data_IF_782613605641
#
_entry.id   IF_782613605641
#
_cell.length_a   1.000
_cell.length_b   1.000
_cell.length_c   1.000
_cell.angle_alpha   90.00
_cell.angle_beta   90.00
_cell.angle_gamma   90.00
#
_symmetry.space_group_name_H-M   'P 1'
#
loop_
_entity.id
_entity.type
_entity.pdbx_description
1 polymer ?
#
# COMPACT_ATOMS: atom_id res chain seq x y z
N UNK A 1 -16.60 10.67 6.02
CA UNK A 1 -15.12 10.45 6.08
C UNK A 1 -14.78 9.51 5.91
N UNK A 2 -15.01 8.20 4.83
CA UNK A 2 -14.71 6.97 4.18
C UNK A 2 -14.04 6.91 2.44
N UNK A 3 -14.47 8.70 2.16
CA UNK A 3 -14.04 9.19 1.26
C UNK A 3 -12.65 9.21 0.99
N UNK A 4 -12.08 9.93 2.02
CA UNK A 4 -11.06 10.37 2.22
C UNK A 4 -9.69 9.43 1.86
N UNK A 5 -10.29 8.21 2.44
CA UNK A 5 -9.08 6.86 2.75
C UNK A 5 -9.22 6.41 1.37
N UNK A 6 -10.16 6.72 0.27
CA UNK A 6 -9.68 5.93 -0.83
C UNK A 6 -9.43 6.51 -1.64
N UNK A 7 -9.34 7.98 -1.26
CA UNK A 7 -8.41 9.10 -2.41
C UNK A 7 -6.83 8.77 -2.14
N UNK A 8 -6.49 8.51 -1.13
CA UNK A 8 -5.19 7.82 0.02
C UNK A 8 -4.44 7.10 -0.83
N UNK A 9 -5.45 5.50 -0.83
CA UNK A 9 -4.75 4.73 -1.27
C UNK A 9 -4.49 4.50 -2.94
N UNK A 10 -5.56 5.52 -3.86
CA UNK A 10 -5.52 5.52 -5.21
C UNK A 10 -4.20 5.72 -5.16
N UNK A 11 -3.94 7.18 -4.63
CA UNK A 11 -2.64 8.02 -4.87
C UNK A 11 -1.24 6.51 -4.73
N UNK A 12 -1.61 6.07 -3.64
CA UNK A 12 -0.27 5.02 -3.48
C UNK A 12 -0.39 4.15 -4.20
N UNK A 13 -1.57 3.72 -4.68
CA UNK A 13 -1.58 2.73 -6.19
C UNK A 13 -1.01 3.25 -7.81
N UNK A 14 -1.23 4.57 -7.37
CA UNK A 14 -0.55 5.47 -8.84
C UNK A 14 1.36 5.07 -8.89
N UNK A 15 1.54 5.89 -7.36
CA UNK A 15 2.96 5.78 -6.99
C UNK A 15 3.53 4.25 -7.01
N UNK A 16 2.52 3.18 -6.88
CA UNK A 16 3.44 1.97 -6.87
C UNK A 16 3.82 1.76 -8.10
N UNK A 17 2.80 1.87 -9.03
CA UNK A 17 2.50 1.53 -10.82
C UNK A 17 3.67 2.02 -11.31
N UNK A 18 3.85 2.95 -11.02
CA UNK A 18 4.91 3.76 -11.45
C UNK A 18 6.24 2.98 -11.20
N UNK A 19 6.50 2.68 -9.89
CA UNK A 19 7.73 1.63 -9.96
C UNK A 19 7.93 0.10 -10.37
N UNK A 20 6.86 0.30 -10.98
CA UNK A 20 6.51 -0.98 -11.99
C UNK A 20 5.86 -2.58 -10.81
N UNK A 21 5.76 -2.02 -9.66
CA UNK A 21 4.90 -2.71 -8.65
C UNK A 21 3.36 -2.72 -9.37
N UNK A 22 2.72 -4.49 -8.71
CA UNK A 22 1.31 -4.70 -9.25
C UNK A 22 0.35 -4.14 -7.83
N UNK A 23 -0.26 -2.63 -7.70
CA UNK A 23 -1.10 -2.55 -6.80
C UNK A 23 -2.13 -1.94 -7.05
N UNK A 24 -3.51 -3.13 -6.10
CA UNK A 24 -4.70 -2.81 -6.06
C UNK A 24 -4.87 -2.71 -4.76
N UNK A 25 -6.64 -1.64 -4.75
CA UNK A 25 -7.48 -1.78 -3.76
C UNK A 25 -8.36 -2.94 -4.03
N UNK A 26 -8.34 -3.61 -2.31
CA UNK A 26 -9.19 -4.50 -1.89
C UNK A 26 -9.98 -3.60 -1.05
N UNK A 27 -11.34 -3.78 -1.50
CA UNK A 27 -12.54 -3.49 -0.85
C UNK A 27 -13.22 -4.54 -0.53
N UNK A 28 -13.21 -5.17 0.91
CA UNK A 28 -13.79 -5.70 1.64
C UNK A 28 -15.52 -5.64 2.06
N UNK A 29 -16.69 -6.28 2.44
CA UNK A 29 -17.47 -6.16 2.28
C UNK A 29 -17.94 -5.45 3.67
N UNK A 30 -16.97 -6.11 4.60
CA UNK A 30 -17.11 -5.67 6.14
C UNK A 30 -16.14 -5.37 6.85
N UNK A 31 -14.93 -4.84 5.72
CA UNK A 31 -13.58 -4.77 6.21
C UNK A 31 -13.61 -3.50 5.44
N UNK A 32 -12.26 -2.55 6.30
CA UNK A 32 -11.86 -1.11 5.87
C UNK A 32 -10.91 -1.54 4.72
N UNK A 33 -10.53 -1.18 3.52
CA UNK A 33 -10.26 -1.09 1.83
C UNK A 33 -8.24 -1.19 2.17
N UNK A 34 -7.90 -1.69 1.74
CA UNK A 34 -6.41 -2.27 1.65
C UNK A 34 -5.68 -1.65 0.34
N UNK A 35 -4.75 -1.64 0.23
CA UNK A 35 -3.74 -2.08 -0.78
C UNK A 35 -3.29 -3.32 -0.91
N UNK A 36 -3.03 -4.41 -2.02
CA UNK A 36 -2.42 -5.03 -2.24
C UNK A 36 -1.67 -4.93 -2.99
N UNK A 37 -0.53 -5.06 -2.88
CA UNK A 37 0.86 -4.81 -3.60
C UNK A 37 1.53 -6.23 -4.33
N UNK A 38 1.87 -6.82 -5.32
CA UNK A 38 2.59 -7.65 -5.62
C UNK A 38 3.63 -6.88 -6.47
N UNK A 39 5.31 -8.07 -6.12
CA UNK A 39 6.38 -7.44 -7.15
C UNK A 39 5.98 -8.75 -8.22
N UNK A 40 5.93 -8.46 -9.69
CA UNK A 40 5.83 -9.04 -10.58
C UNK A 40 7.39 -9.72 -10.54
N UNK A 41 8.17 -9.61 -10.41
CA UNK A 41 9.55 -9.98 -10.71
C UNK A 41 9.77 -11.56 -9.02
N UNK A 42 8.96 -10.93 -7.90
CA UNK A 42 9.40 -12.31 -6.72
C UNK A 42 7.54 -12.04 -7.12
N UNK A 43 6.31 -12.72 -7.85
CA UNK A 43 5.09 -12.79 -7.80
C UNK A 43 4.70 -13.50 -6.35
N UNK A 44 5.79 -14.57 -5.70
CA UNK A 44 5.34 -14.74 -4.09
C UNK A 44 5.15 -13.70 -3.18
N UNK A 45 6.31 -12.96 -3.43
CA UNK A 45 5.75 -11.75 -2.22
C UNK A 45 4.76 -10.73 -2.92
N UNK A 46 3.98 -10.65 -1.89
CA UNK A 46 2.64 -9.96 -1.97
C UNK A 46 2.07 -8.68 0.03
N UNK A 47 2.74 -7.75 -0.54
CA UNK A 47 2.60 -6.79 0.74
C UNK A 47 1.01 -5.99 0.92
N UNK A 48 0.41 -5.99 2.11
CA UNK A 48 -0.87 -5.50 2.26
C UNK A 48 -0.46 -4.24 2.96
N UNK A 49 -1.22 -3.28 2.61
CA UNK A 49 -1.07 -1.42 3.26
C UNK A 49 -2.55 -0.86 3.55
N UNK A 50 -3.07 -1.13 4.31
CA UNK A 50 -4.26 0.43 5.34
C UNK A 50 -3.55 1.35 5.24
N UNK A 51 -4.55 2.37 5.02
CA UNK A 51 -5.08 3.95 5.85
C UNK A 51 -5.71 3.96 6.51
N UNK A 52 -5.45 4.30 7.40
CA UNK A 52 -5.66 4.08 8.90
C UNK A 52 -5.38 5.77 9.81
N UNK A 53 -6.07 6.55 10.24
CA UNK A 53 -6.01 7.83 11.49
C UNK A 53 -4.77 8.63 10.43
N UNK A 54 -5.25 8.65 9.03
CA UNK A 54 -4.35 9.75 8.60
C UNK A 54 -2.65 9.18 8.18
N UNK A 55 -2.12 7.75 8.40
CA UNK A 55 -1.17 7.21 8.32
C UNK A 55 -1.67 5.98 7.53
N UNK A 56 -0.18 5.41 6.64
CA UNK A 56 -0.44 3.69 5.70
C UNK A 56 0.14 3.36 7.28
N UNK A 57 -0.84 1.80 7.14
CA UNK A 57 -0.24 0.99 8.37
C UNK A 57 0.45 -0.43 7.48
N UNK A 58 0.77 -0.93 7.53
CA UNK A 58 1.34 -2.57 7.05
C UNK A 58 0.11 -3.63 7.85
N UNK A 59 0.54 -4.23 7.02
CA UNK A 59 -0.43 -5.39 7.69
C UNK A 59 -0.52 -6.60 8.88
N UNK A 60 1.15 -6.40 9.37
CA UNK A 60 1.30 -6.90 10.84
C UNK A 60 1.21 -5.94 11.64
N UNK A 61 0.56 -4.76 11.83
CA UNK A 61 0.33 -3.69 12.32
C UNK A 61 1.27 -2.62 13.05
N UNK A 62 2.26 -2.54 11.93
CA UNK A 62 3.46 -1.70 12.14
C UNK A 62 3.04 -0.14 11.73
N UNK A 63 3.12 0.93 11.70
CA UNK A 63 2.94 2.13 11.18
C UNK A 63 4.06 2.51 10.23
N UNK A 64 3.79 2.09 9.03
CA UNK A 64 4.64 2.59 7.66
C UNK A 64 4.59 3.84 7.32
N UNK A 65 4.37 5.05 7.19
CA UNK A 65 4.10 6.31 6.89
C UNK A 65 3.14 7.26 6.53
N UNK A 66 3.58 8.38 6.81
CA UNK A 66 2.44 9.54 6.25
C UNK A 66 1.20 9.16 5.37
N UNK A 67 0.18 9.77 5.36
CA UNK A 67 -0.98 9.54 4.31
C UNK A 67 -0.48 10.52 3.45
N UNK A 68 -0.20 12.04 4.10
CA UNK A 68 0.03 12.89 2.95
C UNK A 68 1.41 13.05 2.31
N UNK A 69 2.08 11.73 2.41
CA UNK A 69 3.75 11.45 1.38
C UNK A 69 3.36 9.72 1.24
N UNK A 70 2.56 9.72 0.06
CA UNK A 70 2.15 8.20 -0.54
C UNK A 70 3.66 7.86 -1.79
N UNK A 71 4.54 8.87 -1.82
CA UNK A 71 5.71 8.33 -2.45
C UNK A 71 6.55 7.38 -1.72
N UNK A 72 6.52 8.12 -0.55
CA UNK A 72 7.56 7.53 0.35
C UNK A 72 6.78 6.06 0.97
N UNK A 73 5.68 6.37 1.18
CA UNK A 73 4.90 5.11 1.37
C UNK A 73 5.39 3.72 0.18
N UNK A 74 5.36 4.11 -1.19
CA UNK A 74 5.20 3.23 -2.07
C UNK A 74 6.82 2.47 -1.98
N UNK A 75 7.97 4.09 -1.73
CA UNK A 75 9.42 3.49 -1.57
C UNK A 75 9.71 2.49 -0.85
N UNK A 76 8.95 2.39 0.33
CA UNK A 76 9.12 1.75 1.29
C UNK A 76 8.66 0.34 1.40
N UNK A 77 7.23 0.45 0.54
CA UNK A 77 7.13 -0.91 0.06
C UNK A 77 7.85 -1.59 -1.15
N UNK A 78 8.14 -0.84 -2.03
CA UNK A 78 9.23 -1.25 -2.92
C UNK A 78 10.67 -1.71 -2.55
N UNK A 79 11.15 -1.41 -1.40
CA UNK A 79 12.11 -1.87 -0.86
C UNK A 79 11.95 -2.99 0.21
N UNK A 80 10.75 -3.06 0.82
CA UNK A 80 10.53 -4.64 1.19
C UNK A 80 10.37 -5.66 0.81
N UNK A 81 9.69 -5.05 -0.47
CA UNK A 81 9.31 -5.80 -1.83
C UNK A 81 10.87 -6.67 -3.09
N UNK A 82 11.46 -6.23 -2.32
CA UNK A 82 12.85 -5.95 -3.11
C UNK A 82 13.99 -6.69 -2.26
N UNK A 83 13.88 -6.03 -0.81
CA UNK A 83 14.79 -7.09 0.15
C UNK A 83 14.77 -8.56 1.09
N UNK A 84 13.56 -8.63 0.52
CA UNK A 84 13.16 -10.64 0.42
C UNK A 84 14.19 -11.07 -0.43
N UNK A 85 15.23 -11.43 -0.58
CA UNK A 85 16.06 -12.70 -1.33
C UNK A 85 16.16 -13.28 -0.65
#
# INVERSE_FOLDING_TARGET
MGQDDFGHLERLVAELDSQGLLARIVRTRSGRPFVRVINPIATTLAENVTYRSQDFWWSWGERMHRGDDPAGAATKVAHVLAAVE
#
